data_IF_587978146319
#
_entry.id   IF_587978146319
#
_cell.length_a   1.000
_cell.length_b   1.000
_cell.length_c   1.000
_cell.angle_alpha   90.00
_cell.angle_beta   90.00
_cell.angle_gamma   90.00
#
_symmetry.space_group_name_H-M   'P 1'
#
loop_
_entity.id
_entity.type
_entity.pdbx_description
1 polymer ?
#
# COMPACT_ATOMS: atom_id res chain seq x y z
N UNK A 1 -5.55 23.28 4.09
CA UNK A 1 -5.86 22.25 3.63
C UNK A 1 -5.09 21.12 4.31
N UNK A 2 -6.25 20.08 4.79
CA UNK A 2 -5.10 18.82 5.24
C UNK A 2 -4.58 17.99 4.13
N UNK A 3 -3.31 17.61 4.27
CA UNK A 3 -2.89 16.83 3.34
C UNK A 3 -2.63 15.30 3.79
N UNK A 4 -2.72 14.58 2.78
CA UNK A 4 -2.60 13.11 3.06
C UNK A 4 -1.62 12.28 2.31
N UNK A 5 -0.60 11.11 2.64
CA UNK A 5 0.59 10.47 1.66
C UNK A 5 0.20 8.98 2.12
N UNK A 6 -0.77 8.71 0.95
CA UNK A 6 -0.82 7.21 0.47
C UNK A 6 0.20 6.53 0.26
N UNK A 7 1.15 5.49 0.47
CA UNK A 7 2.51 5.02 -0.47
C UNK A 7 1.78 3.20 -0.39
N UNK A 8 1.77 3.09 -1.89
CA UNK A 8 1.49 1.06 -1.95
C UNK A 8 3.01 1.21 -2.59
N UNK A 9 3.70 0.05 -1.78
CA UNK A 9 4.82 -0.36 -2.04
C UNK A 9 4.93 -1.48 -3.26
N UNK A 10 6.02 -1.29 -3.79
CA UNK A 10 6.82 -2.26 -4.75
C UNK A 10 7.78 -2.19 -5.04
N UNK A 11 7.82 -2.71 -6.20
CA UNK A 11 9.40 -2.76 -6.95
C UNK A 11 9.06 -1.61 -8.58
N UNK A 12 10.01 -0.63 -8.93
CA UNK A 12 9.79 -0.45 -10.27
C UNK A 12 10.28 -1.21 -11.48
N UNK A 13 9.49 -1.13 -12.41
CA UNK A 13 10.25 -1.89 -13.77
C UNK A 13 8.84 -2.49 -14.39
N UNK A 14 8.88 -2.99 -15.34
CA UNK A 14 8.35 -3.72 -15.91
C UNK A 14 8.14 -5.29 -15.92
N UNK A 15 9.59 -5.50 -15.34
CA UNK A 15 10.06 -7.12 -14.82
C UNK A 15 8.72 -7.45 -13.62
N UNK A 16 8.97 -6.35 -12.44
CA UNK A 16 8.08 -6.68 -11.39
C UNK A 16 6.70 -6.35 -11.50
N UNK A 17 6.10 -5.95 -12.63
CA UNK A 17 5.15 -5.75 -13.03
C UNK A 17 3.90 -6.64 -12.36
N UNK A 18 2.77 -6.55 -12.29
CA UNK A 18 1.76 -7.65 -11.99
C UNK A 18 1.92 -8.58 -10.79
N UNK A 19 3.65 -8.99 -10.29
CA UNK A 19 4.09 -9.62 -9.05
C UNK A 19 3.16 -9.51 -7.83
N UNK A 20 3.17 -10.72 -6.72
CA UNK A 20 2.72 -10.22 -5.91
C UNK A 20 3.00 -9.15 -4.85
N UNK A 21 4.56 -9.00 -4.33
CA UNK A 21 5.15 -7.82 -3.83
C UNK A 21 4.53 -6.74 -4.54
N UNK A 22 4.23 -6.88 -5.99
CA UNK A 22 3.71 -5.44 -6.26
C UNK A 22 1.99 -5.24 -6.35
N UNK A 23 1.60 -5.76 -4.92
CA UNK A 23 0.07 -5.28 -4.68
C UNK A 23 0.09 -4.07 -4.33
N UNK A 24 0.38 -3.40 -3.74
CA UNK A 24 0.90 -2.18 -3.10
C UNK A 24 0.47 -1.15 -4.16
N UNK A 25 0.99 -1.42 -5.23
CA UNK A 25 1.13 -0.51 -6.68
C UNK A 25 -0.26 -0.45 -7.25
N UNK A 26 -1.10 -1.87 -7.25
CA UNK A 26 -2.22 -2.03 -7.76
C UNK A 26 -3.33 -1.26 -7.09
N UNK A 27 -3.05 -1.14 -5.94
CA UNK A 27 -4.38 -0.38 -5.30
C UNK A 27 -4.30 0.75 -5.53
N UNK A 28 -3.13 1.30 -5.82
CA UNK A 28 -3.09 2.92 -6.14
C UNK A 28 -3.24 2.81 -7.57
N UNK A 29 -2.98 2.13 -8.40
CA UNK A 29 -3.24 2.12 -9.92
C UNK A 29 -4.46 1.83 -10.08
N UNK A 30 -5.46 1.20 -9.10
CA UNK A 30 -6.35 0.76 -9.24
C UNK A 30 -7.67 2.97 -8.43
N UNK A 31 -6.81 2.98 -7.56
CA UNK A 31 -7.43 4.39 -6.96
C UNK A 31 -7.38 5.86 -7.99
N UNK A 32 -5.90 5.84 -8.60
CA UNK A 32 -5.93 7.09 -9.72
C UNK A 32 -6.49 6.90 -11.10
N UNK A 33 -6.88 5.37 -11.49
CA UNK A 33 -7.91 5.21 -12.59
C UNK A 33 -9.60 5.59 -12.28
N UNK A 34 -10.12 4.74 -10.69
CA UNK A 34 -11.32 5.97 -11.00
C UNK A 34 -11.30 7.04 -10.19
N UNK A 35 -10.15 7.98 -10.15
CA UNK A 35 -9.82 9.47 -9.89
C UNK A 35 -9.82 9.90 -11.04
N UNK A 36 -9.44 9.31 -12.20
CA UNK A 36 -9.25 9.68 -13.50
C UNK A 36 -8.04 10.64 -13.38
N UNK A 37 -6.95 10.22 -12.36
CA UNK A 37 -5.49 10.95 -12.92
C UNK A 37 -4.21 10.20 -12.76
N UNK A 38 -2.94 10.82 -12.77
CA UNK A 38 -2.13 10.26 -13.30
C UNK A 38 -0.91 10.25 -12.53
N UNK A 39 0.01 8.85 -12.87
CA UNK A 39 1.48 9.30 -11.62
C UNK A 39 2.28 9.89 -12.82
N UNK A 40 3.17 10.45 -12.24
CA UNK A 40 4.22 11.39 -12.50
C UNK A 40 5.56 11.14 -11.96
N UNK A 41 6.69 11.10 -12.61
CA UNK A 41 7.95 10.81 -12.38
C UNK A 41 8.65 11.89 -11.27
N UNK A 42 8.60 11.34 -9.89
CA UNK A 42 8.96 12.52 -8.69
C UNK A 42 10.16 12.10 -8.33
N UNK A 43 10.87 12.53 -7.40
CA UNK A 43 11.79 12.24 -6.54
C UNK A 43 11.48 11.05 -5.90
N UNK A 44 12.51 9.89 -5.32
CA UNK A 44 12.10 8.55 -5.01
C UNK A 44 10.77 7.67 -5.45
N UNK A 45 9.60 8.69 -6.59
CA UNK A 45 8.86 7.54 -6.64
C UNK A 45 8.08 8.00 -7.76
N UNK A 46 6.72 7.84 -8.16
CA UNK A 46 5.88 7.55 -9.00
C UNK A 46 4.92 8.74 -7.64
N UNK A 47 4.30 9.93 -8.84
CA UNK A 47 3.38 10.71 -7.20
C UNK A 47 2.38 11.08 -8.31
N UNK A 48 1.21 10.58 -8.08
CA UNK A 48 -0.15 11.45 -8.34
C UNK A 48 -1.03 11.96 -7.13
N UNK A 49 -1.33 13.01 -7.41
CA UNK A 49 -2.45 14.37 -6.95
C UNK A 49 -3.85 13.99 -7.00
N UNK A 50 -4.42 14.46 -5.95
CA UNK A 50 -6.00 14.71 -5.85
C UNK A 50 -6.53 15.14 -4.78
N UNK A 51 -8.30 15.84 -4.77
CA UNK A 51 -8.45 16.28 -3.78
C UNK A 51 -9.69 15.83 -3.59
N UNK A 52 -10.44 15.37 -2.68
CA UNK A 52 -11.23 15.25 -2.10
C UNK A 52 -11.93 15.61 -0.61
N UNK A 53 -12.99 16.23 -1.09
CA UNK A 53 -14.22 16.88 -0.24
C UNK A 53 -12.91 17.92 0.86
N UNK A 54 -11.81 18.35 0.02
CA UNK A 54 -10.98 19.63 0.63
C UNK A 54 -9.79 19.08 1.40
N UNK A 55 -9.87 17.88 1.17
CA UNK A 55 -8.51 17.46 1.54
C UNK A 55 -7.70 17.10 0.57
N UNK A 56 -6.13 17.21 0.21
CA UNK A 56 -5.19 16.83 -0.57
C UNK A 56 -4.80 15.81 -0.33
N UNK A 57 -4.75 14.99 -0.98
CA UNK A 57 -4.56 13.59 -1.02
C UNK A 57 -3.37 13.08 -2.43
N UNK A 58 -1.80 12.69 -1.64
CA UNK A 58 -1.09 12.36 -2.30
C UNK A 58 -0.50 10.68 -2.59
N UNK A 59 -0.70 10.35 -3.60
CA UNK A 59 -0.59 8.85 -3.70
C UNK A 59 0.81 8.80 -4.24
N UNK A 60 1.94 7.76 -3.90
CA UNK A 60 3.30 7.63 -3.65
C UNK A 60 3.74 5.90 -4.34
N UNK A 61 4.13 5.74 -5.13
CA UNK A 61 4.76 4.27 -5.23
C UNK A 61 6.33 4.89 -5.59
N UNK A 62 6.93 4.26 -4.55
CA UNK A 62 8.17 4.22 -4.55
C UNK A 62 8.75 3.73 -5.72
N UNK A 63 10.02 4.20 -5.95
CA UNK A 63 11.03 3.35 -7.20
C UNK A 63 12.72 3.33 -6.52
N UNK A 64 12.32 3.07 -5.51
CA UNK A 64 13.92 2.83 -4.76
C UNK A 64 13.90 1.45 -4.59
N UNK A 65 13.30 0.64 -5.05
CA UNK A 65 12.96 -0.56 -4.59
C UNK A 65 12.56 -1.06 -3.27
N UNK A 66 12.36 -2.29 -3.17
CA UNK A 66 11.34 -2.61 -1.67
C UNK A 66 11.99 -2.23 -0.55
N UNK A 67 13.52 -2.39 -0.46
CA UNK A 67 14.40 -2.68 1.17
C UNK A 67 14.88 -0.94 0.68
N UNK A 68 14.34 0.05 0.88
CA UNK A 68 15.04 0.86 0.62
C UNK A 68 13.14 2.54 0.42
N UNK A 69 12.12 1.36 1.06
CA UNK A 69 11.05 2.35 0.58
C UNK A 69 10.83 3.22 1.43
N UNK A 70 11.20 3.36 2.73
CA UNK A 70 11.38 4.41 3.55
C UNK A 70 11.70 5.41 3.03
N UNK A 71 12.93 5.59 2.18
CA UNK A 71 13.64 7.16 2.11
C UNK A 71 12.73 7.60 0.99
N UNK A 72 11.41 6.81 0.29
CA UNK A 72 10.58 7.69 -0.53
C UNK A 72 9.26 8.13 0.66
N UNK A 73 9.46 7.74 1.49
CA UNK A 73 8.15 7.86 2.64
C UNK A 73 8.70 8.77 3.17
N UNK A 74 10.11 9.15 4.01
CA UNK A 74 10.62 10.26 5.01
C UNK A 74 10.26 11.10 3.78
N UNK A 75 10.84 10.99 2.49
CA UNK A 75 11.19 12.09 1.79
C UNK A 75 9.42 12.92 1.63
N UNK A 76 9.13 12.43 1.58
CA UNK A 76 7.66 13.10 0.67
C UNK A 76 6.92 13.16 2.16
N UNK A 77 6.89 12.78 3.45
CA UNK A 77 6.45 13.69 4.66
C UNK A 77 6.88 14.86 4.89
N UNK A 78 8.13 14.79 4.99
CA UNK A 78 8.92 16.20 4.98
C UNK A 78 8.92 17.45 4.10
N UNK A 79 8.85 16.62 2.40
CA UNK A 79 8.73 17.88 1.75
C UNK A 79 7.18 18.41 1.97
N UNK A 80 6.14 17.77 2.22
CA UNK A 80 4.72 18.16 2.05
C UNK A 80 4.02 18.39 3.04
N UNK A 81 5.32 18.26 3.99
CA UNK A 81 4.85 18.71 5.32
C UNK A 81 3.71 17.94 6.17
N UNK A 82 3.38 16.40 6.29
CA UNK A 82 2.61 15.67 5.91
C UNK A 82 2.48 15.20 7.78
N UNK A 83 2.12 15.16 8.94
CA UNK A 83 1.94 14.62 10.16
C UNK A 83 1.93 12.79 9.70
N UNK A 84 2.57 11.92 10.82
CA UNK A 84 2.52 10.70 10.65
C UNK A 84 1.40 9.84 10.78
N UNK A 85 0.61 11.13 11.42
CA UNK A 85 -1.09 10.19 11.88
C UNK A 85 -1.99 10.34 10.27
N UNK A 86 -1.38 10.98 8.90
CA UNK A 86 -2.05 10.69 8.08
C UNK A 86 -1.17 9.96 6.76
N UNK A 87 -0.77 9.23 7.28
CA UNK A 87 0.22 8.12 6.29
C UNK A 87 -0.84 7.05 6.42
N UNK A 88 -0.88 6.38 5.67
CA UNK A 88 -1.91 5.14 4.94
C UNK A 88 -0.17 4.21 3.68
N UNK A 89 0.02 3.12 4.43
CA UNK A 89 1.10 2.58 3.44
C UNK A 89 0.10 1.36 3.36
N UNK A 90 0.58 0.85 2.06
CA UNK A 90 -0.90 -0.22 1.52
C UNK A 90 0.84 -1.77 1.02
N UNK A 91 0.72 -2.52 1.60
CA UNK A 91 2.07 -3.63 1.77
C UNK A 91 1.18 -4.57 1.06
N UNK A 92 1.72 -5.81 0.54
CA UNK A 92 1.78 -7.87 0.42
C UNK A 92 2.00 -8.35 2.02
N UNK A 93 0.80 -9.27 2.23
CA UNK A 93 0.92 -9.80 3.45
C UNK A 93 0.96 -11.15 3.08
N UNK A 94 1.91 -12.16 3.19
CA UNK A 94 2.35 -13.81 3.40
C UNK A 94 1.24 -13.94 4.52
N UNK A 95 1.24 -13.85 5.62
CA UNK A 95 0.19 -14.27 6.30
C UNK A 95 -0.94 -14.65 6.27
N UNK A 96 -1.89 -13.18 5.45
CA UNK A 96 -2.97 -13.61 4.86
C UNK A 96 -3.35 -14.58 3.60
N UNK A 97 -4.72 -14.80 3.26
CA UNK A 97 -4.49 -15.35 2.37
C UNK A 97 -5.09 -14.49 1.07
N UNK A 98 -4.76 -14.97 -0.37
CA UNK A 98 -5.22 -14.40 -1.27
C UNK A 98 -7.05 -13.56 -1.25
N UNK A 99 -6.95 -12.49 -1.01
CA UNK A 99 -7.89 -11.38 -1.67
C UNK A 99 -8.60 -11.23 0.14
N UNK A 100 -7.75 -11.93 1.58
CA UNK A 100 -7.74 -11.15 2.72
C UNK A 100 -7.30 -9.89 2.46
N UNK A 101 -7.66 -9.09 3.56
CA UNK A 101 -7.01 -7.75 3.57
C UNK A 101 -6.79 -7.42 5.43
N UNK A 102 -6.23 -6.58 6.10
CA UNK A 102 -6.29 -6.27 7.59
C UNK A 102 -5.73 -4.94 7.64
N UNK A 103 -6.64 -3.66 8.08
CA UNK A 103 -5.76 -2.35 8.23
C UNK A 103 -5.77 -2.50 9.83
N UNK A 104 -4.37 -1.92 10.16
CA UNK A 104 -4.13 -1.56 11.31
C UNK A 104 -3.39 -0.20 11.43
N UNK A 105 -3.89 0.70 12.78
CA UNK A 105 -3.03 2.05 12.85
C UNK A 105 -1.50 1.34 13.57
N UNK A 106 -0.89 0.77 13.77
CA UNK A 106 0.54 0.67 14.34
C UNK A 106 0.98 -0.61 14.44
N UNK A 107 2.04 -1.33 14.35
CA UNK A 107 2.26 -2.59 14.67
C UNK A 107 3.78 -2.67 13.68
N UNK A 108 4.46 -4.29 13.97
CA UNK A 108 5.45 -4.42 13.41
C UNK A 108 5.53 -4.91 11.89
N UNK A 109 6.62 -4.46 11.99
CA UNK A 109 6.82 -4.53 9.99
C UNK A 109 6.34 -6.72 9.48
N UNK A 110 6.52 -7.26 10.54
CA UNK A 110 6.23 -8.95 10.27
C UNK A 110 6.97 -9.54 9.50
N UNK A 111 8.54 -8.69 9.00
CA UNK A 111 9.42 -9.74 8.28
C UNK A 111 9.16 -9.15 7.26
N UNK A 112 8.68 -8.14 6.53
CA UNK A 112 8.26 -7.23 5.24
C UNK A 112 9.33 -6.68 5.16
N UNK A 113 10.36 -6.32 3.95
CA UNK A 113 11.59 -5.36 3.96
C UNK A 113 10.87 -3.87 3.73
N UNK A 114 10.13 -3.45 2.70
CA UNK A 114 10.18 -2.49 3.07
C UNK A 114 8.83 -1.82 4.05
N UNK A 115 8.63 -2.44 4.90
CA UNK A 115 7.92 -1.93 6.14
C UNK A 115 8.95 -1.93 7.27
N UNK A 116 9.57 -2.99 6.91
CA UNK A 116 11.10 -3.06 8.17
C UNK A 116 11.80 -1.45 7.97
N UNK A 117 12.07 -1.03 6.53
CA UNK A 117 13.13 0.30 6.11
C UNK A 117 12.45 1.37 6.81
N UNK A 118 11.26 1.68 6.40
CA UNK A 118 10.07 2.37 7.02
C UNK A 118 9.93 2.57 8.75
N UNK A 119 10.71 1.57 9.13
CA UNK A 119 10.04 1.49 10.57
C UNK A 119 11.56 2.41 11.31
N UNK A 120 12.96 1.89 10.47
CA UNK A 120 14.20 2.15 10.96
C UNK A 120 14.31 3.69 10.71
N UNK A 121 13.42 4.05 10.05
CA UNK A 121 13.19 5.46 9.61
C UNK A 121 12.20 6.26 10.53
N UNK A 122 11.16 6.02 10.46
CA UNK A 122 9.82 7.12 11.07
C UNK A 122 9.30 5.89 12.36
N UNK A 123 9.49 4.78 12.74
CA UNK A 123 9.16 3.91 13.60
C UNK A 123 7.68 3.12 13.15
N UNK A 124 7.21 2.99 14.25
CA UNK A 124 6.19 1.78 13.97
C UNK A 124 4.87 2.54 13.89
N UNK A 125 4.49 3.78 14.07
CA UNK A 125 3.20 4.41 14.68
C UNK A 125 2.68 4.93 13.27
N UNK A 126 2.26 4.54 11.95
CA UNK A 126 1.74 4.86 11.05
C UNK A 126 0.65 3.94 10.79
N UNK A 127 -0.49 4.21 10.27
CA UNK A 127 -1.71 3.47 9.51
C UNK A 127 -1.01 2.28 8.40
N UNK A 128 -1.62 0.97 8.23
CA UNK A 128 -0.97 0.46 7.38
C UNK A 128 -1.69 -0.72 6.68
N UNK A 129 -2.40 -0.96 5.43
CA UNK A 129 -3.43 -1.56 5.11
C UNK A 129 -2.45 -3.16 4.81
N UNK A 130 -2.72 -4.31 5.07
CA UNK A 130 -1.80 -5.31 4.80
C UNK A 130 -2.87 -5.81 4.01
N UNK A 131 -2.37 -6.35 2.29
CA UNK A 131 -2.87 -7.02 1.25
C UNK A 131 -2.22 -8.75 1.02
N UNK A 132 -3.72 -9.35 1.96
CA UNK A 132 -3.33 -10.99 1.31
C UNK A 132 -2.49 -11.38 0.27
N UNK A 133 -1.68 -12.00 0.08
CA UNK A 133 -0.83 -12.69 -1.07
C UNK A 133 -0.98 -14.65 -0.97
N UNK A 134 -1.27 -14.63 0.21
CA UNK A 134 -1.13 -16.26 0.65
C UNK A 134 0.45 -16.76 1.17
N UNK A 135 0.42 -17.78 0.74
CA UNK A 135 2.19 -18.46 1.06
C UNK A 135 1.97 -19.77 0.66
N UNK A 136 1.26 -20.50 -0.23
CA UNK A 136 1.76 -21.16 -0.41
C UNK A 136 3.16 -21.90 -1.63
N UNK A 137 3.82 -22.07 -0.90
CA UNK A 137 5.36 -22.24 -1.61
C UNK A 137 5.93 -22.98 -0.76
N UNK A 138 7.29 -23.72 -1.21
CA UNK A 138 7.90 -24.71 -0.59
C UNK A 138 8.87 -24.01 0.35
N UNK A 139 9.37 -24.48 0.97
CA UNK A 139 10.41 -24.39 2.30
C UNK A 139 11.61 -23.52 1.32
N UNK A 140 12.69 -22.13 1.32
CA UNK A 140 12.70 -21.17 0.33
C UNK A 140 12.64 -21.00 -0.60
N UNK A 141 11.45 -21.34 -0.83
CA UNK A 141 10.45 -20.52 -2.23
C UNK A 141 9.80 -18.74 -1.88
N UNK A 142 10.05 -18.70 -0.78
CA UNK A 142 9.27 -17.41 -0.35
C UNK A 142 10.07 -16.24 -1.60
N UNK A 143 11.14 -16.13 -1.80
CA UNK A 143 11.37 -15.14 -2.89
C UNK A 143 10.76 -14.80 -3.68
N UNK A 144 11.09 -15.86 -4.91
CA UNK A 144 9.74 -16.87 -5.99
C UNK A 144 8.60 -16.29 -5.71
N UNK A 145 8.29 -16.78 -4.52
CA UNK A 145 6.52 -16.62 -4.41
C UNK A 145 6.16 -15.06 -4.49
N UNK A 146 7.10 -14.22 -3.96
CA UNK A 146 6.44 -12.75 -4.13
C UNK A 146 7.05 -11.90 -4.73
N UNK A 147 7.99 -12.52 -5.62
CA UNK A 147 8.21 -12.00 -6.99
C UNK A 147 7.68 -12.58 -8.17
N UNK A 148 6.60 -13.68 -8.01
CA UNK A 148 5.85 -14.28 -8.72
C UNK A 148 4.59 -13.80 -9.44
N UNK A 149 4.40 -13.50 -11.13
CA UNK A 149 3.05 -13.01 -11.40
C UNK A 149 1.67 -13.48 -10.86
N UNK A 150 0.94 -13.28 -10.44
CA UNK A 150 -0.81 -13.75 -10.16
C UNK A 150 -1.02 -14.02 -11.69
N UNK A 151 -1.56 -14.86 -11.68
CA UNK A 151 -2.49 -16.15 -12.63
C UNK A 151 -4.09 -14.97 -12.61
N UNK A 152 -4.27 -15.15 -13.94
CA UNK A 152 -6.11 -14.66 -14.05
C UNK A 152 -6.86 -15.32 -13.14
N UNK A 153 -6.34 -16.41 -12.86
CA UNK A 153 -7.66 -16.47 -11.71
C UNK A 153 -7.17 -15.90 -10.26
N UNK A 154 -5.80 -15.77 -9.81
CA UNK A 154 -5.56 -15.46 -8.98
C UNK A 154 -6.17 -13.86 -8.97
N UNK A 155 -6.26 -12.82 -10.28
CA UNK A 155 -7.06 -11.49 -10.22
C UNK A 155 -7.96 -11.73 -9.74
N UNK A 156 -8.61 -12.93 -10.23
CA UNK A 156 -10.62 -12.41 -9.87
C UNK A 156 -10.60 -12.72 -8.34
N UNK A 157 -9.78 -13.29 -7.50
CA UNK A 157 -9.90 -13.65 -6.17
C UNK A 157 -8.91 -12.24 -5.63
N UNK A 158 -8.43 -11.62 -6.62
CA UNK A 158 -7.43 -10.48 -5.66
C UNK A 158 -8.84 -8.63 -6.14
N UNK A 159 -9.19 -8.80 -7.06
CA UNK A 159 -9.93 -7.81 -7.51
C UNK A 159 -10.48 -7.37 -6.64
N UNK A 160 -11.85 -7.89 -5.74
CA UNK A 160 -12.43 -7.65 -4.67
C UNK A 160 -11.90 -6.47 -4.23
N UNK A 161 -10.67 -7.51 -3.42
CA UNK A 161 -9.91 -6.70 -1.82
C UNK A 161 -8.85 -5.11 -2.60
N UNK A 162 -8.51 -5.42 -3.99
CA UNK A 162 -8.01 -3.82 -4.34
C UNK A 162 -9.41 -3.08 -4.83
N UNK A 163 -10.56 -3.53 -4.78
CA UNK A 163 -11.88 -2.63 -4.90
C UNK A 163 -11.89 -1.83 -3.71
N UNK A 164 -11.89 -2.49 -2.54
CA UNK A 164 -12.55 -2.34 -1.15
C UNK A 164 -11.23 -1.38 -0.87
N UNK A 165 -10.02 -1.75 -1.05
CA UNK A 165 -8.37 -0.96 -0.80
C UNK A 165 -9.13 0.67 -1.31
N UNK A 166 -9.36 1.09 -2.21
CA UNK A 166 -9.27 2.24 -2.74
C UNK A 166 -10.60 2.78 -1.75
N UNK A 167 -11.81 2.08 -1.54
CA UNK A 167 -12.64 2.40 -0.41
C UNK A 167 -12.03 2.51 0.56
N UNK A 168 -11.29 2.16 1.02
CA UNK A 168 -10.10 2.11 2.89
C UNK A 168 -9.88 3.53 2.64
N UNK A 169 -8.51 3.70 1.27
CA UNK A 169 -8.01 5.08 0.86
C UNK A 169 -9.14 6.65 1.22
N UNK A 170 -10.72 6.32 0.79
CA UNK A 170 -11.19 7.15 0.36
C UNK A 170 -11.48 7.05 2.08
N UNK A 171 -12.00 6.14 3.02
CA UNK A 171 -12.19 6.28 4.47
C UNK A 171 -11.77 6.69 5.21
N UNK A 172 -9.93 6.38 5.26
CA UNK A 172 -8.85 6.78 6.04
C UNK A 172 -8.94 8.38 5.90
N UNK A 173 -9.10 8.68 4.72
CA UNK A 173 -8.87 10.34 4.57
C UNK A 173 -10.18 11.22 5.27
N UNK A 174 -10.98 10.59 5.24
CA UNK A 174 -12.51 11.62 5.57
C UNK A 174 -13.27 11.05 6.71
N UNK A 175 -12.48 9.98 7.19
CA UNK A 175 -12.73 9.43 8.56
C UNK A 175 -12.20 9.00 9.65
N UNK A 176 -10.87 8.80 9.45
CA UNK A 176 -9.72 8.34 10.00
C UNK A 176 -9.22 6.79 10.60
N UNK A 177 -7.96 6.30 11.17
CA UNK A 177 -8.12 5.00 11.31
C UNK A 177 -8.79 4.45 11.97
N UNK A 178 -9.72 4.76 12.71
CA UNK A 178 -10.56 3.80 13.77
C UNK A 178 -11.60 3.42 12.99
N UNK A 179 -12.46 5.04 12.76
CA UNK A 179 -13.75 4.92 12.27
C UNK A 179 -13.26 3.53 10.31
N UNK A 180 -12.13 3.75 10.18
CA UNK A 180 -12.21 2.90 8.76
C UNK A 180 -12.31 1.50 9.37
N UNK A 181 -10.97 1.15 10.24
CA UNK A 181 -10.93 -0.43 10.73
C UNK A 181 -12.24 -0.95 11.18
N UNK A 182 -12.88 -0.08 11.97
CA UNK A 182 -14.31 -0.95 12.27
C UNK A 182 -15.24 -0.99 11.05
N UNK A 183 -15.19 -0.20 9.93
CA UNK A 183 -16.08 -0.07 8.99
C UNK A 183 -15.21 -1.24 7.84
N UNK A 184 -14.13 -2.07 7.96
CA UNK A 184 -13.61 -2.60 6.56
C UNK A 184 -13.03 -3.88 6.90
N UNK A 185 -12.47 -4.15 7.90
CA UNK A 185 -11.41 -4.71 8.79
C UNK A 185 -12.28 -6.51 8.94
N UNK A 186 -13.90 -6.26 9.20
CA UNK A 186 -14.82 -7.37 9.03
C UNK A 186 -14.89 -8.18 7.64
N UNK A 187 -14.42 -7.25 6.53
CA UNK A 187 -14.63 -7.69 5.10
C UNK A 187 -13.27 -8.01 4.61
N UNK A 188 -12.72 -8.01 5.29
CA UNK A 188 -11.09 -8.79 4.89
C UNK A 188 -10.88 -10.12 5.27
N UNK A 189 -11.59 -10.52 6.21
CA UNK A 189 -11.67 -11.71 6.93
C UNK A 189 -12.01 -12.81 5.56
N UNK A 190 -10.98 -13.84 6.06
CA UNK A 190 -11.24 -15.33 4.84
C UNK A 190 -11.43 -15.80 5.51
#
# INVERSE_FOLDING_TARGET
>A
MDKYLICGLGNPGDEYAGTRQNTGFMVLDAFAKASNIHFEDKRYGFVAETTLKGRKIFLLKPTTFMNLSGNAVRYWLNQEKIDQSRLLVISDELALPLGAFRLKANGSNGGHNGLGHIQQLIGQNYARLRMGIGNDYPRGGQIDWVLGKYTEEDMKQLQPAIDLGVEIIKSFVLAGIDITMNQYNKLGKK
#
